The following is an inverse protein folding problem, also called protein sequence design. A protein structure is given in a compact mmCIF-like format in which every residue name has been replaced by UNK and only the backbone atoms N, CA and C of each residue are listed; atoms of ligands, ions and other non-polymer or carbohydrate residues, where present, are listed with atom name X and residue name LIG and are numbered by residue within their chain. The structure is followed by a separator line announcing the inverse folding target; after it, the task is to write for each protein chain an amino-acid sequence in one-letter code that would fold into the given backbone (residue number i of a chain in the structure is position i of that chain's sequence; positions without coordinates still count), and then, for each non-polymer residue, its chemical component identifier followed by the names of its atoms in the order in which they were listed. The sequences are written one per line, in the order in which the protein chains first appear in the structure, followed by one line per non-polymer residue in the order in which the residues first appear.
data_IF_110938943544
#
_entry.id   IF_110938943544
#
_cell.length_a   1.000
_cell.length_b   1.000
_cell.length_c   1.000
_cell.angle_alpha   90.00
_cell.angle_beta   90.00
_cell.angle_gamma   90.00
#
_symmetry.space_group_name_H-M   'P 1'
#
loop_
_entity.id
_entity.type
_entity.pdbx_description
1 polymer ?
#
# COMPACT_ATOMS: atom_id res chain seq x y z
N UNK A 1 5.83 -5.95 -33.15
CA UNK A 1 4.92 -4.87 -32.84
C UNK A 1 5.44 -3.24 -33.40
N UNK A 2 4.31 -2.55 -34.23
CA UNK A 2 4.01 -1.20 -34.66
C UNK A 2 4.23 -0.50 -33.58
N UNK A 3 5.11 0.61 -34.33
CA UNK A 3 5.66 1.77 -33.11
C UNK A 3 4.44 2.45 -32.23
N UNK A 4 3.29 2.29 -32.75
CA UNK A 4 1.78 2.63 -32.20
C UNK A 4 1.43 1.48 -31.33
N UNK A 5 1.64 0.46 -31.62
CA UNK A 5 1.53 -0.64 -30.10
C UNK A 5 2.63 -0.58 -29.25
N UNK A 6 4.18 -0.31 -29.18
CA UNK A 6 4.89 -0.23 -28.18
C UNK A 6 4.53 0.88 -27.42
N UNK A 7 4.08 2.28 -28.11
CA UNK A 7 3.79 3.65 -27.44
C UNK A 7 2.41 3.46 -26.50
N UNK A 8 1.57 2.26 -26.51
CA UNK A 8 0.19 2.06 -26.17
C UNK A 8 0.96 0.70 -24.66
N UNK A 9 1.71 0.22 -24.71
CA UNK A 9 1.91 -0.73 -23.98
C UNK A 9 3.14 -0.27 -22.97
N UNK A 10 3.65 1.03 -23.28
CA UNK A 10 4.65 1.61 -22.41
C UNK A 10 3.21 2.75 -21.37
N UNK A 11 2.60 3.77 -22.46
CA UNK A 11 1.64 4.20 -21.58
C UNK A 11 0.66 3.49 -20.87
N UNK A 12 0.50 2.49 -20.83
CA UNK A 12 -0.52 1.29 -20.34
C UNK A 12 0.67 1.28 -18.99
N UNK A 13 1.57 0.71 -19.29
CA UNK A 13 2.48 0.47 -17.88
C UNK A 13 2.49 1.40 -17.00
N UNK A 14 3.05 3.00 -17.48
CA UNK A 14 2.95 3.81 -17.23
C UNK A 14 2.05 4.64 -16.15
N UNK A 15 0.50 4.41 -17.09
CA UNK A 15 -1.36 4.35 -15.98
C UNK A 15 -0.84 3.69 -14.96
N UNK A 16 -0.82 2.21 -15.09
CA UNK A 16 -0.75 1.34 -14.01
C UNK A 16 -0.19 2.06 -13.10
N UNK A 17 1.65 2.31 -13.24
CA UNK A 17 2.54 2.90 -11.76
C UNK A 17 1.66 4.02 -11.53
N UNK A 18 0.90 4.77 -12.11
CA UNK A 18 0.11 5.93 -11.54
C UNK A 18 -0.90 5.74 -11.14
N UNK A 19 -1.86 4.85 -11.27
CA UNK A 19 -2.85 4.58 -10.66
C UNK A 19 -2.52 4.03 -9.18
N UNK A 20 -1.54 3.11 -9.40
CA UNK A 20 -0.92 2.82 -8.16
C UNK A 20 -0.40 3.45 -7.04
N UNK A 21 0.31 4.74 -7.35
CA UNK A 21 0.89 5.32 -6.42
C UNK A 21 0.03 6.03 -5.99
N UNK A 22 -1.31 6.49 -6.70
CA UNK A 22 -2.48 6.79 -6.07
C UNK A 22 -3.36 6.28 -4.98
N UNK A 23 -3.33 4.91 -5.54
CA UNK A 23 -4.21 4.33 -4.57
C UNK A 23 -3.36 3.98 -3.11
N UNK A 24 -1.81 3.70 -3.20
CA UNK A 24 -1.37 3.65 -2.41
C UNK A 24 -0.63 5.07 -0.92
N UNK A 25 -0.99 5.61 -1.91
CA UNK A 25 -1.51 7.31 -1.43
C UNK A 25 -2.28 7.51 -0.55
N UNK A 26 -3.64 6.59 -1.13
CA UNK A 26 -4.78 6.53 -0.35
C UNK A 26 -5.11 5.71 0.96
N UNK A 27 -4.20 5.16 0.66
CA UNK A 27 -3.59 3.76 1.84
C UNK A 27 -3.15 4.52 2.86
N UNK A 28 -1.96 5.09 3.03
CA UNK A 28 -1.30 5.63 3.62
C UNK A 28 -1.99 7.01 4.30
N UNK A 29 -3.04 7.43 3.87
CA UNK A 29 -3.73 8.32 4.50
C UNK A 29 -4.57 7.83 5.49
N UNK A 30 -5.25 6.59 5.22
CA UNK A 30 -6.02 6.38 5.96
C UNK A 30 -5.37 5.32 7.20
N UNK A 31 -4.60 4.61 6.81
CA UNK A 31 -3.60 4.39 8.10
C UNK A 31 -3.05 5.60 8.81
N UNK A 32 -2.80 6.83 8.58
CA UNK A 32 -2.77 8.11 9.09
C UNK A 32 -4.43 8.59 10.05
N UNK A 33 -5.17 8.10 9.46
CA UNK A 33 -6.18 8.62 9.99
C UNK A 33 -6.90 7.53 11.12
N UNK A 34 -6.70 6.22 10.84
CA UNK A 34 -6.64 5.66 12.17
C UNK A 34 -5.87 5.65 13.32
N UNK A 35 -4.65 6.57 13.05
CA UNK A 35 -3.91 6.55 13.81
C UNK A 35 -4.25 7.92 14.52
N UNK A 36 -4.88 9.26 13.57
CA UNK A 36 -5.36 10.21 14.26
C UNK A 36 -6.30 9.95 15.35
N UNK A 37 -7.05 9.31 14.99
CA UNK A 37 -8.44 8.70 15.98
C UNK A 37 -7.76 7.93 17.01
N UNK A 38 -7.11 7.02 16.97
CA UNK A 38 -6.37 6.54 18.85
C UNK A 38 -5.89 7.45 19.33
N UNK A 39 -5.12 8.69 18.85
CA UNK A 39 -4.43 9.87 19.62
C UNK A 39 -5.03 10.64 19.68
N UNK A 40 -6.30 10.70 19.83
CA UNK A 40 -7.51 11.99 20.50
C UNK A 40 -7.23 13.14 19.28
N UNK A 41 -8.45 13.93 19.08
CA UNK A 41 -8.79 15.12 18.46
C UNK A 41 -8.06 16.01 19.38
N UNK A 42 -7.56 15.79 20.58
CA UNK A 42 -7.68 17.24 21.43
C UNK A 42 -5.70 17.06 21.16
N UNK A 43 -4.95 16.09 20.17
CA UNK A 43 -3.99 16.42 20.43
C UNK A 43 -3.42 16.71 18.18
N UNK A 44 -4.50 16.45 17.61
CA UNK A 44 -4.15 16.57 16.21
C UNK A 44 -3.32 17.17 16.03
N UNK A 45 -2.74 18.45 16.45
CA UNK A 45 -1.57 19.30 15.41
C UNK A 45 -0.07 18.51 16.37
N UNK A 46 -0.19 18.10 17.39
CA UNK A 46 0.95 17.50 17.74
C UNK A 46 1.06 16.32 16.73
N UNK A 47 -0.40 15.64 16.68
CA UNK A 47 -0.08 14.19 15.96
C UNK A 47 -0.29 14.06 14.37
N UNK A 48 -0.62 15.32 13.70
CA UNK A 48 -0.05 15.81 12.63
C UNK A 48 1.49 15.60 12.35
N UNK A 49 2.34 16.53 13.03
CA UNK A 49 3.36 16.67 12.95
C UNK A 49 4.41 15.42 13.26
N UNK A 50 3.81 15.06 13.72
CA UNK A 50 4.47 13.89 14.03
C UNK A 50 4.36 12.47 13.09
N UNK A 51 3.37 12.46 12.49
CA UNK A 51 3.07 11.72 11.11
C UNK A 51 4.05 11.96 10.43
N UNK A 52 3.91 13.61 9.85
CA UNK A 52 4.97 14.45 8.78
C UNK A 52 6.53 13.64 9.18
N UNK A 53 6.77 13.30 10.03
CA UNK A 53 8.20 12.96 10.42
C UNK A 53 8.56 11.59 10.52
N UNK A 54 7.33 10.86 10.09
CA UNK A 54 7.06 9.30 10.60
C UNK A 54 7.83 8.94 8.91
N UNK A 55 8.53 7.70 8.75
CA UNK A 55 8.59 6.79 7.55
C UNK A 55 7.13 6.05 7.41
N UNK A 56 6.66 5.44 6.38
CA UNK A 56 5.36 4.71 5.67
C UNK A 56 6.20 3.85 6.59
N UNK A 57 7.21 2.91 6.76
CA UNK A 57 7.70 1.53 7.47
C UNK A 57 7.00 2.18 9.49
N UNK A 58 7.34 3.29 9.69
CA UNK A 58 7.38 3.65 10.91
C UNK A 58 5.81 3.80 11.43
N UNK A 59 5.27 4.36 10.29
CA UNK A 59 3.50 4.60 10.32
C UNK A 59 2.71 2.98 10.74
N UNK A 60 3.34 1.77 10.19
CA UNK A 60 2.57 0.52 9.87
C UNK A 60 3.06 0.09 11.37
N UNK A 61 4.49 0.30 11.38
CA UNK A 61 4.34 -0.36 12.96
C UNK A 61 4.11 0.00 13.77
N UNK A 62 3.51 1.20 13.73
CA UNK A 62 2.88 2.49 14.62
C UNK A 62 1.22 1.80 14.83
N UNK A 63 0.70 1.61 13.63
CA UNK A 63 -0.48 1.00 13.51
C UNK A 63 -1.22 -0.24 14.30
N UNK A 64 -0.14 -1.04 14.18
CA UNK A 64 0.22 -2.33 14.78
C UNK A 64 0.07 -2.10 16.53
N UNK A 65 1.32 -0.85 17.03
CA UNK A 65 1.59 -0.95 18.21
C UNK A 65 0.38 -0.36 18.81
N UNK A 66 -0.36 0.36 18.50
CA UNK A 66 -1.71 1.37 18.79
C UNK A 66 -2.80 0.07 19.05
N UNK A 67 -3.58 -0.51 17.84
CA UNK A 67 -3.86 -1.82 17.50
C UNK A 67 -3.75 -2.31 18.75
N UNK A 68 -2.71 -2.78 19.35
CA UNK A 68 -2.59 -3.59 20.41
C UNK A 68 -2.87 -2.94 21.68
N UNK A 69 -1.98 -2.08 22.06
CA UNK A 69 -1.66 -1.15 23.23
C UNK A 69 -2.61 -0.62 23.75
N UNK A 70 -3.64 0.23 22.62
CA UNK A 70 -3.99 1.68 23.08
C UNK A 70 -5.39 0.76 23.59
N UNK A 71 -6.14 1.81 24.76
CA UNK A 71 -7.10 1.46 25.43
C UNK A 71 -8.22 1.56 24.51
N UNK A 72 -8.64 2.70 23.92
CA UNK A 72 -9.61 2.42 22.68
C UNK A 72 -9.79 1.60 21.72
N UNK A 73 -9.15 0.39 21.75
CA UNK A 73 -9.06 -0.67 20.93
C UNK A 73 -9.59 -1.89 21.63
N UNK A 74 -9.52 -1.66 22.90
CA UNK A 74 -10.17 -2.73 23.91
C UNK A 74 -11.57 -3.94 22.96
N UNK A 75 -12.41 -3.07 22.81
CA UNK A 75 -13.30 -3.62 21.93
C UNK A 75 -13.00 -4.53 20.98
N UNK A 76 -12.24 -3.98 19.74
CA UNK A 76 -11.75 -4.81 18.89
C UNK A 76 -10.84 -6.13 19.12
N UNK A 77 -10.26 -5.79 20.33
CA UNK A 77 -9.10 -7.16 21.00
C UNK A 77 -9.75 -7.47 21.50
N UNK A 78 -11.27 -7.41 21.98
CA UNK A 78 -12.06 -8.27 22.36
C UNK A 78 -12.67 -9.52 21.57
N UNK A 79 -12.36 -9.26 20.11
CA UNK A 79 -12.66 -10.57 19.26
C UNK A 79 -11.57 -11.34 18.30
N UNK A 80 -11.68 -12.13 18.80
CA UNK A 80 -9.65 -13.07 18.08
C UNK A 80 -10.02 -12.95 16.77
N UNK A 81 -11.10 -12.92 15.99
CA UNK A 81 -10.58 -12.89 14.23
C UNK A 81 -10.92 -11.74 14.00
N UNK A 82 -10.84 -11.04 14.65
CA UNK A 82 -10.44 -9.06 14.22
C UNK A 82 -9.07 -9.09 14.21
N UNK A 83 -8.37 -9.49 15.79
CA UNK A 83 -7.32 -9.63 15.96
C UNK A 83 -6.54 -10.03 14.29
N UNK A 84 -6.67 -11.22 14.32
CA UNK A 84 -6.27 -12.14 13.09
C UNK A 84 -5.97 -11.06 11.94
N UNK A 85 -7.52 -10.90 11.70
CA UNK A 85 -7.44 -10.08 10.09
C UNK A 85 -6.86 -8.36 10.12
N UNK A 86 -6.44 -8.22 11.36
CA UNK A 86 -5.77 -6.84 11.70
C UNK A 86 -4.30 -7.16 11.70
N UNK A 87 -3.79 -8.07 12.00
CA UNK A 87 -2.56 -8.57 11.99
C UNK A 87 -2.02 -8.80 10.60
N UNK A 88 -2.55 -9.69 10.07
CA UNK A 88 -2.85 -9.72 8.63
C UNK A 88 -2.92 -8.89 7.32
N UNK A 89 -3.82 -7.53 7.85
CA UNK A 89 -3.66 -6.64 7.20
C UNK A 89 -2.36 -5.89 7.10
N UNK A 90 -2.10 -5.69 8.96
CA UNK A 90 -0.42 -5.26 8.82
C UNK A 90 0.54 -5.79 8.28
N UNK A 91 0.29 -7.01 7.98
CA UNK A 91 1.15 -7.93 7.31
C UNK A 91 1.63 -7.71 6.00
N UNK A 92 0.11 -7.37 5.13
CA UNK A 92 -0.02 -7.21 3.60
C UNK A 92 0.58 -5.57 3.19
N UNK A 93 0.52 -4.69 5.04
CA UNK A 93 0.97 -3.33 4.61
C UNK A 93 2.08 -3.33 4.30
N UNK A 94 3.06 -4.27 5.28
CA UNK A 94 4.24 -4.20 5.10
C UNK A 94 4.59 -4.93 3.78
N UNK A 95 4.28 -5.53 3.25
CA UNK A 95 4.48 -6.23 2.13
C UNK A 95 4.54 -4.93 0.99
N UNK A 96 3.25 -4.24 0.66
CA UNK A 96 2.67 -3.61 -0.41
C UNK A 96 3.96 -2.08 0.15
N UNK A 97 4.49 -2.11 1.18
CA UNK A 97 5.68 -0.55 1.09
C UNK A 97 6.47 -1.47 0.26
N UNK A 98 7.16 -3.15 0.11
CA UNK A 98 8.08 -2.91 0.04
C UNK A 98 8.05 -3.42 -1.58
N UNK A 99 6.91 -3.83 -2.03
CA UNK A 99 6.44 -3.61 -3.48
C UNK A 99 6.07 -2.16 -4.01
N UNK A 100 5.37 -1.11 -3.46
CA UNK A 100 6.11 -0.21 -4.14
C UNK A 100 7.05 0.84 -3.87
N UNK A 101 7.83 0.14 -3.31
CA UNK A 101 9.54 0.61 -2.99
C UNK A 101 10.60 0.26 -4.27
N UNK A 102 10.17 -1.53 -4.75
CA UNK A 102 10.31 -1.84 -5.22
C UNK A 102 9.84 -1.54 -7.19
N UNK A 103 8.38 -1.25 -6.79
CA UNK A 103 7.99 -0.57 -8.15
C UNK A 103 7.98 0.58 -8.74
N UNK A 104 8.81 1.86 -7.45
CA UNK A 104 9.10 3.17 -8.16
C UNK A 104 10.52 3.09 -8.00
N UNK A 105 11.43 2.32 -7.76
CA UNK A 105 13.00 2.25 -7.39
C UNK A 105 13.59 1.49 -8.43
N UNK A 106 13.07 0.39 -8.88
CA UNK A 106 13.52 -0.55 -10.24
C UNK A 106 13.74 0.64 -11.22
N UNK A 107 14.70 -0.18 -12.10
CA UNK A 107 14.93 0.60 -13.35
C UNK A 107 14.10 -0.06 -14.45
N UNK A 108 13.85 0.08 -15.69
CA UNK A 108 12.51 -0.17 -16.21
C UNK A 108 13.03 -0.19 -17.86
N UNK A 109 13.69 -1.97 -18.75
CA UNK A 109 13.52 -1.80 -20.20
C UNK A 109 12.64 -1.92 -21.00
N UNK A 110 12.33 -0.82 -21.72
CA UNK A 110 11.27 -0.88 -23.07
C UNK A 110 11.70 -1.46 -24.33
N UNK A 111 13.26 -1.50 -24.44
CA UNK A 111 13.80 -1.96 -25.17
C UNK A 111 13.22 -2.93 -26.17
N UNK A 112 12.68 -3.96 -25.15
CA UNK A 112 11.98 -5.67 -25.77
C UNK A 112 10.73 -5.08 -26.45
N UNK A 113 9.51 -4.57 -26.12
CA UNK A 113 8.82 -3.81 -26.67
C UNK A 113 8.77 -4.23 -28.51
N UNK A 114 9.80 -3.98 -28.78
CA UNK A 114 10.01 -3.88 -30.57
C UNK A 114 9.73 -5.30 -30.93
N UNK A 115 10.78 -6.66 -30.17
CA UNK A 115 10.26 -8.06 -30.38
C UNK A 115 9.28 -8.77 -29.57
N UNK A 116 8.12 -7.94 -29.06
CA UNK A 116 6.85 -8.21 -28.15
C UNK A 116 7.13 -8.94 -27.24
N UNK A 117 8.20 -8.49 -26.67
CA UNK A 117 8.14 -8.73 -25.24
C UNK A 117 7.84 -7.77 -24.35
N UNK A 118 7.06 -8.34 -22.99
CA UNK A 118 6.94 -7.10 -22.51
C UNK A 118 8.01 -6.12 -21.54
N UNK A 119 7.45 -5.07 -20.85
CA UNK A 119 8.51 -4.04 -20.03
C UNK A 119 9.03 -4.84 -18.68
N UNK A 120 10.45 -4.76 -18.93
CA UNK A 120 11.42 -5.63 -17.92
C UNK A 120 11.81 -4.70 -16.88
N UNK A 121 11.49 -5.35 -15.82
CA UNK A 121 11.54 -4.82 -14.40
C UNK A 121 13.00 -5.34 -14.07
N UNK A 122 14.26 -4.29 -14.39
CA UNK A 122 15.42 -5.13 -13.40
C UNK A 122 15.36 -4.89 -11.60
N UNK A 123 15.85 -5.71 -11.09
CA UNK A 123 15.82 -6.04 -10.36
C UNK A 123 17.43 -6.79 -9.67
N UNK A 124 18.32 -6.34 -9.25
CA UNK A 124 20.06 -6.50 -9.35
C UNK A 124 19.78 -7.94 -7.81
N UNK A 125 18.60 -7.97 -7.08
CA UNK A 125 18.75 -8.76 -5.94
C UNK A 125 17.83 -9.68 -6.52
N UNK A 126 16.23 -9.88 -7.15
CA UNK A 126 15.48 -10.37 -7.01
C UNK A 126 15.37 -11.34 -8.56
N UNK A 127 16.49 -10.85 -9.26
CA UNK A 127 16.48 -10.95 -10.95
C UNK A 127 15.55 -10.06 -11.30
N UNK A 128 15.66 -10.26 -12.72
CA UNK A 128 14.82 -9.50 -14.10
C UNK A 128 13.17 -10.26 -14.10
N UNK A 129 12.42 -9.52 -13.82
CA UNK A 129 10.65 -9.26 -14.11
C UNK A 129 10.59 -8.68 -15.01
N UNK A 130 9.34 -9.57 -16.15
CA UNK A 130 8.36 -9.35 -17.15
C UNK A 130 7.53 -8.63 -16.45
N UNK A 131 6.77 -7.51 -16.59
CA UNK A 131 5.45 -6.75 -16.20
C UNK A 131 4.58 -6.76 -17.14
N UNK A 132 4.20 -8.14 -18.01
CA UNK A 132 3.18 -8.13 -18.70
C UNK A 132 1.51 -8.06 -18.13
N UNK A 133 0.77 -7.75 -18.89
CA UNK A 133 -0.39 -7.49 -18.67
C UNK A 133 -0.90 -8.13 -17.42
N UNK A 134 -0.98 -9.57 -16.84
CA UNK A 134 -1.37 -10.54 -16.31
C UNK A 134 -0.67 -9.95 -14.74
N UNK A 135 0.78 -9.84 -15.00
CA UNK A 135 1.63 -8.75 -13.86
C UNK A 135 1.02 -7.42 -13.29
N UNK A 136 0.65 -6.89 -13.66
CA UNK A 136 -0.08 -5.61 -13.79
C UNK A 136 -0.85 -5.46 -13.11
N UNK A 137 -1.83 -6.89 -13.82
CA UNK A 137 -3.25 -6.94 -13.28
C UNK A 137 -3.27 -7.38 -11.72
N UNK A 138 -2.19 -8.34 -11.41
CA UNK A 138 -1.85 -8.83 -9.81
C UNK A 138 -1.09 -7.85 -9.21
N UNK A 139 -0.42 -6.98 -9.51
CA UNK A 139 -0.30 -5.90 -8.57
C UNK A 139 -1.36 -4.76 -8.47
N UNK A 140 -1.83 -4.43 -9.05
CA UNK A 140 -3.15 -3.11 -9.33
C UNK A 140 -4.03 -4.19 -8.35
N UNK A 141 -4.72 -5.72 -8.56
CA UNK A 141 -5.27 -5.88 -7.57
C UNK A 141 -5.19 -6.67 -6.08
N UNK A 142 -4.19 -6.79 -6.15
CA UNK A 142 -3.32 -6.35 -4.60
C UNK A 142 -3.18 -5.24 -3.89
N UNK A 143 -2.81 -4.45 -4.29
CA UNK A 143 -3.18 -2.71 -3.48
C UNK A 143 -4.85 -2.40 -3.42
N UNK A 144 -5.32 -2.65 -4.55
CA UNK A 144 -6.83 -2.77 -4.39
C UNK A 144 -7.63 -3.56 -3.18
N UNK A 145 -7.18 -4.83 -3.05
CA UNK A 145 -7.71 -5.69 -2.27
C UNK A 145 -7.27 -4.89 -0.86
N UNK A 146 -5.93 -4.54 -0.55
CA UNK A 146 -5.13 -4.02 0.70
C UNK A 146 -6.01 -2.87 0.98
N UNK A 147 -6.38 -1.70 0.02
CA UNK A 147 -7.21 -0.79 0.10
C UNK A 147 -8.69 -0.74 0.52
N UNK A 148 -9.22 -1.92 0.34
CA UNK A 148 -10.73 -2.36 0.57
C UNK A 148 -10.25 -3.11 2.01
N UNK A 149 -9.74 -3.77 2.63
CA UNK A 149 -9.02 -4.36 3.71
C UNK A 149 -9.05 -3.50 4.92
N UNK A 150 -8.28 -2.16 4.57
CA UNK A 150 -8.11 -0.56 5.68
C UNK A 150 -9.23 -0.29 5.67
N UNK A 151 -10.13 0.22 4.67
CA UNK A 151 -11.68 0.65 4.98
C UNK A 151 -12.53 0.13 6.12
N UNK A 152 -12.05 -1.36 5.51
CA UNK A 152 -13.11 -2.45 6.92
C UNK A 152 -12.57 -2.06 8.14
N UNK A 153 -10.88 -2.03 8.10
CA UNK A 153 -10.38 -1.51 9.50
C UNK A 153 -10.52 0.03 10.29
N UNK A 154 -10.60 1.02 9.04
CA UNK A 154 -10.96 2.16 9.52
C UNK A 154 -12.44 2.52 9.83
N UNK A 155 -13.48 1.48 9.46
CA UNK A 155 -14.44 2.14 9.44
C UNK A 155 -14.92 1.24 11.25
N UNK A 156 -14.22 0.32 11.25
CA UNK A 156 -14.09 -0.28 12.76
C UNK A 156 -13.29 0.33 13.89
N UNK A 157 -12.35 1.25 13.45
CA UNK A 157 -11.50 2.26 14.08
C UNK A 157 -12.88 2.82 14.50
N UNK A 158 -13.42 3.92 13.74
CA UNK A 158 -14.63 4.77 13.50
C UNK A 158 -15.64 4.27 15.09
N UNK A 159 -16.28 3.13 14.64
CA UNK A 159 -16.99 2.17 15.61
C UNK A 159 -16.36 2.32 16.67
N UNK A 160 -15.18 1.88 17.20
CA UNK A 160 -15.18 1.57 18.59
C UNK A 160 -14.01 2.56 19.28
N UNK A 161 -14.41 3.77 18.10
CA UNK A 161 -13.86 5.39 18.96
C UNK A 161 -15.39 5.83 19.39
N UNK A 162 -15.20 6.03 20.76
CA UNK A 162 -16.39 6.89 21.47
C UNK A 162 -15.48 8.17 22.18
#
# INVERSE_FOLDING_TARGET
MTEDEQDQAMNEFLAMVGRYVIVFQWIESKMEECLLLWWGHENWAQSKDRLLNMTNKQKVDTLWKEFRENPANERGRSRPDWVKQFEKLVERLHLERKRRNKLLHSHYLFDFLPIGQPVMQIDPKEGNRYLGKEAQDDIHGAVRDLAIDLSFAHTQVIHDYR
#
